data_IF_806748504187
#
_entry.id   IF_806748504187
#
_cell.length_a   1.000
_cell.length_b   1.000
_cell.length_c   1.000
_cell.angle_alpha   90.00
_cell.angle_beta   90.00
_cell.angle_gamma   90.00
#
_symmetry.space_group_name_H-M   'P 1'
#
loop_
_entity.id
_entity.type
_entity.pdbx_description
1 polymer ?
#
# COMPACT_ATOMS: atom_id res chain seq x y z
N UNK A 1 37.77 4.88 -6.27
CA UNK A 1 37.30 4.78 -7.68
C UNK A 1 36.19 6.00 -7.74
N UNK A 2 36.69 7.00 -8.68
CA UNK A 2 35.86 8.09 -8.44
C UNK A 2 34.39 7.88 -9.58
N UNK A 3 33.34 8.00 -9.26
CA UNK A 3 32.13 7.98 -10.29
C UNK A 3 32.11 9.33 -10.97
N UNK A 4 32.59 9.96 -11.99
CA UNK A 4 32.56 10.87 -13.19
C UNK A 4 31.10 10.90 -13.15
N UNK A 5 30.20 11.71 -12.41
CA UNK A 5 29.16 12.19 -13.23
C UNK A 5 29.63 12.89 -14.29
N UNK A 6 28.92 11.89 -15.29
CA UNK A 6 28.18 12.38 -16.43
C UNK A 6 27.34 13.30 -16.71
N UNK A 7 27.89 14.76 -16.80
CA UNK A 7 26.64 15.42 -17.43
C UNK A 7 25.73 15.47 -18.24
N UNK A 8 24.39 15.11 -17.66
CA UNK A 8 23.41 14.81 -18.51
C UNK A 8 22.93 16.13 -19.27
N UNK A 9 22.48 16.64 -20.33
CA UNK A 9 22.37 17.35 -20.67
C UNK A 9 20.35 17.56 -19.97
N UNK A 10 20.58 19.36 -19.76
CA UNK A 10 19.24 19.57 -19.36
C UNK A 10 17.86 19.16 -19.13
N UNK A 11 17.60 18.69 -20.39
CA UNK A 11 16.08 18.83 -20.81
C UNK A 11 15.97 17.19 -20.48
N UNK A 12 16.86 16.09 -20.60
CA UNK A 12 17.40 14.65 -20.14
C UNK A 12 17.03 14.42 -18.59
N UNK A 13 17.96 15.15 -18.12
CA UNK A 13 17.73 14.97 -16.31
C UNK A 13 16.17 15.42 -16.27
N UNK A 14 15.58 16.31 -16.57
CA UNK A 14 14.10 16.98 -16.34
C UNK A 14 13.35 15.61 -16.72
N UNK A 15 13.61 15.09 -17.94
CA UNK A 15 12.21 14.32 -18.00
C UNK A 15 12.40 12.95 -17.17
N UNK A 16 13.97 13.09 -17.01
CA UNK A 16 14.01 11.39 -16.23
C UNK A 16 13.67 11.37 -14.96
N UNK A 17 13.75 12.95 -14.04
CA UNK A 17 13.13 13.39 -12.89
C UNK A 17 11.80 13.08 -13.15
N UNK A 18 11.10 13.96 -14.04
CA UNK A 18 9.71 13.79 -14.31
C UNK A 18 8.84 12.14 -14.05
N UNK A 19 9.58 11.23 -15.10
CA UNK A 19 9.44 9.72 -14.92
C UNK A 19 9.41 9.10 -13.89
N UNK A 20 10.80 9.37 -13.09
CA UNK A 20 10.55 8.99 -11.29
C UNK A 20 9.73 9.27 -10.50
N UNK A 21 8.93 11.29 -11.20
CA UNK A 21 8.00 11.45 -9.51
C UNK A 21 6.95 10.74 -10.43
N UNK A 22 6.72 10.31 -11.07
CA UNK A 22 5.34 9.79 -11.25
C UNK A 22 5.35 8.45 -11.14
N UNK A 23 6.50 7.46 -11.19
CA UNK A 23 6.14 6.22 -10.75
C UNK A 23 6.39 6.09 -9.64
N UNK A 24 7.48 7.05 -8.92
CA UNK A 24 6.71 7.19 -6.96
C UNK A 24 5.50 7.00 -6.49
N UNK A 25 4.69 8.49 -7.64
CA UNK A 25 3.30 8.51 -7.13
C UNK A 25 2.30 7.26 -7.19
N UNK A 26 2.72 7.01 -8.46
CA UNK A 26 1.73 5.76 -8.75
C UNK A 26 2.09 4.56 -7.68
N UNK A 27 3.58 4.17 -6.98
CA UNK A 27 3.92 3.12 -6.43
C UNK A 27 3.31 3.84 -5.01
N UNK A 28 3.24 4.97 -4.60
CA UNK A 28 2.86 5.36 -2.93
C UNK A 28 1.07 5.37 -3.27
N UNK A 29 0.86 5.91 -4.50
CA UNK A 29 -1.11 5.69 -4.47
C UNK A 29 -1.40 4.01 -4.73
N UNK A 30 -0.69 3.33 -4.95
CA UNK A 30 -0.95 1.72 -5.18
C UNK A 30 -0.52 1.59 -4.01
N UNK A 31 0.39 1.52 -2.60
CA UNK A 31 0.71 1.30 -1.66
C UNK A 31 -0.27 1.49 -0.46
N UNK A 32 -1.05 2.85 -0.86
CA UNK A 32 -1.73 3.01 0.08
C UNK A 32 -3.70 3.14 -0.47
N UNK A 33 -3.37 3.30 -1.61
CA UNK A 33 -5.11 2.00 -1.92
C UNK A 33 -5.11 0.86 -1.51
N UNK A 34 -5.98 0.34 -0.49
CA UNK A 34 -5.94 -0.94 -0.68
C UNK A 34 -7.18 -1.96 0.32
N UNK A 35 -7.38 -2.97 0.21
CA UNK A 35 -8.82 -3.46 0.94
C UNK A 35 -9.26 -2.32 1.89
N UNK A 36 -8.72 -1.80 2.73
CA UNK A 36 -9.01 -0.52 3.77
C UNK A 36 -9.72 0.54 3.11
N UNK A 37 -9.10 1.07 1.70
CA UNK A 37 -10.29 2.26 1.53
C UNK A 37 -10.92 2.26 0.70
N UNK A 38 -10.77 0.23 -0.24
CA UNK A 38 -11.83 0.29 -1.19
C UNK A 38 -13.28 -0.40 -0.54
N UNK A 39 -12.68 -1.63 0.79
CA UNK A 39 -14.07 -2.71 1.62
C UNK A 39 -14.65 -1.70 2.46
N UNK A 40 -13.58 -1.23 3.48
CA UNK A 40 -14.42 -0.86 5.17
C UNK A 40 -14.84 0.66 4.79
N UNK A 41 -14.46 1.79 4.19
CA UNK A 41 -14.73 3.00 4.00
C UNK A 41 -15.94 3.03 3.19
N UNK A 42 -16.93 2.08 2.11
CA UNK A 42 -17.92 1.90 2.12
C UNK A 42 -18.71 1.58 2.75
N UNK A 43 -18.41 0.43 3.49
CA UNK A 43 -19.20 -0.03 4.46
C UNK A 43 -19.22 0.75 5.97
N UNK A 44 -18.24 1.71 6.09
CA UNK A 44 -18.50 2.85 7.37
C UNK A 44 -18.64 3.93 6.80
N UNK A 45 -19.36 4.07 5.52
CA UNK A 45 -20.25 5.65 5.11
C UNK A 45 -21.72 4.37 5.43
N UNK A 46 -21.91 3.08 4.62
CA UNK A 46 -23.31 2.81 4.67
C UNK A 46 -23.67 2.26 6.10
N UNK A 47 -23.09 2.50 7.09
CA UNK A 47 -23.23 2.10 8.40
C UNK A 47 -23.70 3.42 9.03
N UNK A 48 -22.67 4.03 9.34
CA UNK A 48 -22.80 5.72 10.02
C UNK A 48 -22.67 6.66 9.52
N UNK A 49 -23.29 6.71 8.09
CA UNK A 49 -23.68 7.77 6.85
C UNK A 49 -22.59 8.99 7.13
N UNK A 50 -23.20 10.01 7.08
CA UNK A 50 -22.41 11.25 6.95
C UNK A 50 -21.62 11.58 8.29
N UNK A 51 -22.07 11.20 9.28
CA UNK A 51 -21.11 11.20 10.91
C UNK A 51 -19.92 10.53 10.68
N UNK A 52 -19.95 9.22 10.23
CA UNK A 52 -19.16 8.28 9.82
C UNK A 52 -18.03 9.17 8.86
N UNK A 53 -18.50 9.55 7.88
CA UNK A 53 -17.70 10.22 6.78
C UNK A 53 -17.14 11.67 7.43
N UNK A 54 -17.66 12.18 8.37
CA UNK A 54 -16.98 13.44 8.91
C UNK A 54 -16.32 13.04 9.81
N UNK A 55 -16.01 11.89 10.30
CA UNK A 55 -14.88 11.69 11.50
C UNK A 55 -14.27 11.19 10.76
N UNK A 56 -13.80 9.99 9.44
CA UNK A 56 -13.54 9.54 9.17
C UNK A 56 -11.92 10.64 8.22
N UNK A 57 -13.03 11.49 7.65
CA UNK A 57 -12.06 12.87 6.72
C UNK A 57 -11.33 13.77 8.21
N UNK A 58 -11.55 13.76 9.70
CA UNK A 58 -10.88 14.55 10.42
C UNK A 58 -9.98 13.42 10.93
N UNK A 59 -10.11 12.55 10.79
CA UNK A 59 -8.87 11.27 11.24
C UNK A 59 -8.19 11.57 10.15
N UNK A 60 -8.52 11.54 8.60
CA UNK A 60 -7.49 11.06 7.30
C UNK A 60 -6.61 12.19 7.62
N UNK A 61 -7.15 13.53 7.81
CA UNK A 61 -6.62 14.73 7.83
C UNK A 61 -5.56 15.00 8.83
N UNK A 62 -5.80 14.50 9.86
CA UNK A 62 -4.79 14.58 10.76
C UNK A 62 -3.84 13.79 10.99
N UNK A 63 -3.76 12.30 10.21
CA UNK A 63 -2.83 11.03 9.92
C UNK A 63 -2.16 11.70 8.70
N UNK A 64 -2.78 12.22 7.85
CA UNK A 64 -1.87 13.00 7.02
C UNK A 64 -0.90 13.53 7.12
N UNK A 65 -1.27 14.99 7.97
CA UNK A 65 -0.59 16.04 8.35
C UNK A 65 0.97 15.48 8.75
N UNK A 66 0.22 14.45 10.00
CA UNK A 66 1.60 13.76 11.01
C UNK A 66 2.29 13.02 10.18
N UNK A 67 2.03 12.18 8.70
CA UNK A 67 2.81 11.47 7.74
C UNK A 67 3.84 12.72 6.96
N UNK A 68 3.23 13.93 6.53
CA UNK A 68 3.74 14.58 5.80
C UNK A 68 5.14 15.48 6.60
N UNK A 69 5.02 15.50 8.20
CA UNK A 69 5.61 15.97 9.05
C UNK A 69 6.90 15.21 9.32
N UNK A 70 6.70 13.95 9.55
CA UNK A 70 7.64 12.62 9.49
C UNK A 70 8.24 12.28 7.84
N UNK A 71 7.86 12.72 6.76
CA UNK A 71 8.37 12.75 5.80
C UNK A 71 9.69 14.06 5.87
N UNK A 72 8.68 15.22 5.36
CA UNK A 72 10.27 15.77 6.05
C UNK A 72 10.91 16.02 6.78
N UNK A 73 11.32 15.38 8.23
CA UNK A 73 11.82 15.27 8.74
C UNK A 73 12.81 14.63 8.56
N UNK A 74 12.67 13.26 8.02
CA UNK A 74 13.28 11.70 6.92
C UNK A 74 14.20 12.80 6.52
N UNK A 75 13.50 13.32 5.28
CA UNK A 75 14.12 14.41 3.77
C UNK A 75 15.02 14.63 4.06
N UNK A 76 14.79 15.89 5.10
CA UNK A 76 16.18 17.04 6.05
C UNK A 76 16.88 16.33 6.58
N UNK A 77 16.98 15.26 7.20
CA UNK A 77 17.89 14.79 8.01
C UNK A 77 18.82 13.59 7.42
N UNK A 78 18.78 13.25 6.23
CA UNK A 78 19.72 12.60 5.15
C UNK A 78 20.14 11.52 5.73
N UNK A 79 19.12 10.68 6.65
CA UNK A 79 19.10 9.14 7.19
C UNK A 79 18.30 8.26 6.54
N UNK A 80 17.86 7.37 6.63
CA UNK A 80 16.89 6.43 6.51
C UNK A 80 16.10 6.34 7.57
N UNK A 81 14.57 6.31 7.26
CA UNK A 81 13.92 6.43 8.12
C UNK A 81 14.11 5.39 9.59
N UNK A 82 14.44 4.30 9.36
CA UNK A 82 15.00 3.42 10.29
C UNK A 82 16.44 3.60 11.58
N UNK A 83 17.56 4.58 10.41
CA UNK A 83 18.19 5.12 10.92
C UNK A 83 18.31 6.28 11.76
N UNK A 84 17.13 7.23 11.50
CA UNK A 84 16.87 8.42 11.95
C UNK A 84 16.34 8.07 13.10
N UNK A 85 15.33 6.77 13.24
CA UNK A 85 15.03 6.29 14.81
C UNK A 85 16.48 5.27 15.75
N UNK A 86 16.67 5.18 14.93
CA UNK A 86 17.74 4.23 16.04
C UNK A 86 19.11 4.71 16.61
N UNK A 87 19.47 5.73 15.35
CA UNK A 87 20.98 6.35 15.72
C UNK A 87 20.69 7.46 15.97
N UNK A 88 19.86 8.32 15.16
CA UNK A 88 19.36 9.63 15.76
C UNK A 88 18.84 10.24 17.41
N UNK A 89 17.45 9.81 16.87
CA UNK A 89 16.29 10.12 18.27
C UNK A 89 16.38 8.96 19.00
N UNK A 90 17.03 7.75 18.98
CA UNK A 90 17.83 7.40 20.66
C UNK A 90 16.03 6.44 20.55
N UNK A 91 15.22 6.57 19.49
CA UNK A 91 13.78 5.69 19.68
C UNK A 91 13.86 4.65 19.00
N UNK A 92 14.47 3.19 19.60
CA UNK A 92 14.50 2.41 18.84
C UNK A 92 12.81 1.49 18.71
N UNK A 93 12.38 1.69 20.02
CA UNK A 93 11.12 0.91 20.56
C UNK A 93 10.14 1.45 19.39
N UNK A 94 10.30 3.05 18.35
CA UNK A 94 9.50 3.29 17.44
C UNK A 94 9.53 2.55 16.51
N UNK A 95 10.61 2.08 16.31
CA UNK A 95 10.82 1.09 14.89
C UNK A 95 10.04 -0.01 15.23
N UNK A 96 10.42 -0.84 16.49
CA UNK A 96 9.82 -1.89 16.99
C UNK A 96 7.87 -1.92 16.87
N UNK A 97 7.56 -1.08 17.01
CA UNK A 97 6.11 -0.29 16.99
C UNK A 97 5.71 -0.64 15.55
N UNK A 98 6.05 -0.06 14.62
CA UNK A 98 5.68 0.04 13.02
C UNK A 98 6.09 -0.71 12.46
N UNK A 99 7.20 -1.63 13.14
CA UNK A 99 7.43 -3.38 12.61
C UNK A 99 5.98 -3.79 12.66
N UNK A 100 5.75 -3.86 14.34
CA UNK A 100 4.78 -4.87 14.84
C UNK A 100 3.18 -4.37 13.89
N UNK A 101 2.98 -3.01 14.00
CA UNK A 101 2.04 -2.74 12.99
C UNK A 101 1.56 -3.22 11.65
N UNK A 102 2.89 -2.83 10.54
CA UNK A 102 3.29 -3.46 9.97
C UNK A 102 3.09 -5.08 9.90
N UNK A 103 3.42 -5.97 10.45
CA UNK A 103 2.92 -7.27 10.82
C UNK A 103 1.83 -7.74 10.74
N UNK A 104 1.20 -6.99 11.74
CA UNK A 104 -0.01 -7.42 12.06
C UNK A 104 -1.37 -6.93 10.88
N UNK A 105 -1.05 -5.94 9.96
CA UNK A 105 -1.58 -5.07 8.67
C UNK A 105 -1.36 -6.21 7.36
N UNK A 106 -0.02 -6.86 7.31
CA UNK A 106 0.33 -7.93 6.52
C UNK A 106 -0.34 -8.71 6.64
N UNK A 107 -0.08 -9.53 7.74
CA UNK A 107 -0.66 -11.03 8.41
C UNK A 107 -2.47 -10.36 7.77
N UNK A 108 -3.20 -9.57 7.86
CA UNK A 108 -4.59 -9.51 7.67
C UNK A 108 -4.58 -9.55 6.41
N UNK A 109 -4.10 -8.61 5.19
CA UNK A 109 -3.98 -8.60 4.60
C UNK A 109 -3.79 -10.15 3.24
N UNK A 110 -2.77 -10.01 3.87
CA UNK A 110 -2.42 -12.00 2.95
C UNK A 110 -3.79 -13.02 3.43
N UNK A 111 -4.09 -12.69 4.47
CA UNK A 111 -4.76 -14.02 4.96
C UNK A 111 -6.26 -14.05 3.40
N UNK A 112 -6.83 -12.51 3.70
CA UNK A 112 -7.84 -12.07 3.25
C UNK A 112 -7.75 -12.13 1.04
N UNK A 113 -6.43 -11.83 0.59
CA UNK A 113 -6.13 -11.72 -0.26
C UNK A 113 -6.39 -13.44 -0.74
N UNK A 114 -4.89 -14.15 -0.19
CA UNK A 114 -5.38 -15.48 -0.48
C UNK A 114 -6.94 -15.83 -0.03
N UNK A 115 -7.68 -15.55 0.59
CA UNK A 115 -8.83 -16.29 0.58
C UNK A 115 -9.83 -16.10 -0.70
N UNK A 116 -9.94 -14.63 -0.94
CA UNK A 116 -9.98 -14.33 -2.63
C UNK A 116 -10.01 -14.98 -3.05
N UNK A 117 -8.54 -15.83 -3.75
CA UNK A 117 -8.20 -16.55 -4.94
C UNK A 117 -8.59 -17.75 -4.47
N UNK A 118 -8.43 -18.63 -3.48
CA UNK A 118 -8.33 -19.59 -2.94
C UNK A 118 -9.82 -19.74 -2.23
N UNK A 119 -10.60 -19.15 -1.89
CA UNK A 119 -12.13 -19.35 -1.31
C UNK A 119 -12.90 -20.63 -2.14
N UNK A 120 -13.08 -21.01 -3.34
CA UNK A 120 -13.38 -21.45 -4.10
C UNK A 120 -13.30 -22.55 -3.94
N UNK A 121 -11.85 -23.19 -3.35
CA UNK A 121 -10.76 -24.67 -3.58
C UNK A 121 -11.23 -24.88 -1.60
N UNK A 122 -10.55 -23.92 -0.86
CA UNK A 122 -10.18 -24.25 0.29
C UNK A 122 -11.39 -23.76 1.16
N UNK A 123 -12.48 -23.25 1.14
CA UNK A 123 -13.22 -22.64 2.03
C UNK A 123 -12.75 -21.02 2.28
N UNK A 124 -13.88 -21.18 3.09
CA UNK A 124 -13.80 -19.82 3.87
C UNK A 124 -13.51 -20.12 5.75
N UNK A 125 -13.42 -21.16 6.22
CA UNK A 125 -13.33 -21.53 7.51
C UNK A 125 -12.04 -21.37 7.86
N UNK A 126 -11.36 -21.64 9.13
CA UNK A 126 -10.60 -20.91 9.95
C UNK A 126 -9.32 -21.84 9.36
N UNK A 127 -9.35 -23.51 8.99
CA UNK A 127 -8.35 -24.45 8.08
C UNK A 127 -8.02 -23.65 7.01
N UNK A 128 -9.03 -23.29 6.04
CA UNK A 128 -9.16 -22.50 5.04
C UNK A 128 -8.16 -21.58 5.09
N UNK A 129 -8.69 -20.39 5.54
CA UNK A 129 -7.82 -19.08 6.02
C UNK A 129 -6.51 -19.44 6.01
N UNK A 130 -5.69 -20.54 6.93
CA UNK A 130 -4.61 -20.58 7.67
C UNK A 130 -3.75 -21.15 6.17
N UNK A 131 -4.33 -22.14 5.79
CA UNK A 131 -3.87 -22.97 4.18
C UNK A 131 -3.18 -21.95 3.42
N UNK A 132 -4.35 -20.77 2.98
CA UNK A 132 -4.21 -20.05 2.39
C UNK A 132 -3.03 -18.65 2.51
N UNK A 133 -3.10 -18.37 3.79
CA UNK A 133 -2.27 -17.78 4.30
C UNK A 133 -0.50 -17.81 4.31
N UNK A 134 -0.61 -19.68 4.50
CA UNK A 134 0.96 -19.88 3.90
C UNK A 134 1.49 -20.18 2.93
N UNK A 135 0.60 -20.70 1.91
CA UNK A 135 0.82 -20.53 0.42
C UNK A 135 1.35 -19.10 0.32
N UNK A 136 0.44 -17.59 0.02
CA UNK A 136 0.52 -16.61 -0.28
C UNK A 136 2.18 -15.89 0.86
N UNK A 137 2.19 -16.61 1.90
CA UNK A 137 3.65 -16.08 2.60
C UNK A 137 4.73 -16.90 1.78
N UNK A 138 4.44 -18.40 0.95
CA UNK A 138 5.52 -18.65 0.21
C UNK A 138 6.16 -18.31 -0.99
N UNK A 139 4.41 -17.76 -1.27
CA UNK A 139 4.61 -16.91 -3.01
C UNK A 139 5.40 -15.64 -2.70
N UNK A 140 4.67 -15.07 -1.64
CA UNK A 140 5.33 -13.88 -1.28
C UNK A 140 7.48 -13.95 -1.04
N UNK A 141 7.49 -15.01 -0.33
CA UNK A 141 8.89 -15.32 -0.52
C UNK A 141 9.32 -15.55 -1.88
N UNK A 142 9.39 -15.97 -2.47
CA UNK A 142 9.65 -16.81 -3.82
C UNK A 142 9.58 -15.38 -4.62
N UNK A 143 8.48 -14.31 -4.76
CA UNK A 143 8.84 -13.03 -5.45
C UNK A 143 9.73 -12.16 -5.10
N UNK A 144 10.10 -12.37 -3.50
CA UNK A 144 11.00 -11.02 -2.70
C UNK A 144 12.56 -11.72 -3.21
N UNK A 145 12.49 -13.05 -3.30
CA UNK A 145 14.19 -13.72 -3.28
C UNK A 145 14.44 -13.51 -4.80
N UNK A 146 12.93 -13.86 -5.71
CA UNK A 146 13.39 -13.73 -7.48
C UNK A 146 13.44 -12.65 -8.08
N UNK A 147 12.71 -11.93 -7.77
CA UNK A 147 12.43 -10.46 -7.97
C UNK A 147 13.53 -9.39 -7.82
N UNK A 148 13.92 -9.41 -6.73
CA UNK A 148 14.44 -8.06 -6.33
C UNK A 148 14.16 -6.49 -6.39
N UNK A 149 15.44 -6.38 -7.43
CA UNK A 149 15.05 -4.92 -7.94
C UNK A 149 13.79 -4.90 -8.60
N UNK A 150 13.06 -5.74 -9.09
CA UNK A 150 11.66 -5.65 -10.11
C UNK A 150 10.72 -5.79 -9.38
N UNK A 151 10.33 -5.97 -8.06
CA UNK A 151 9.87 -6.10 -6.65
C UNK A 151 8.61 -4.84 -7.14
N UNK A 152 9.37 -3.76 -7.01
CA UNK A 152 8.78 -2.44 -7.17
C UNK A 152 8.36 -2.28 -8.40
N UNK A 153 8.84 -2.38 -9.76
CA UNK A 153 7.97 -2.34 -10.87
C UNK A 153 6.85 -3.00 -10.64
N UNK A 154 7.44 -4.12 -10.55
CA UNK A 154 5.61 -5.38 -10.25
C UNK A 154 4.84 -4.73 -9.46
N UNK A 155 4.89 -3.88 -8.22
CA UNK A 155 4.03 -3.66 -7.63
C UNK A 155 3.41 -1.99 -8.23
N UNK A 156 4.25 -1.19 -8.95
CA UNK A 156 3.75 -0.52 -9.75
C UNK A 156 2.98 -0.42 -11.01
N UNK A 157 3.02 -1.62 -11.10
CA UNK A 157 2.15 -1.68 -12.78
C UNK A 157 0.97 -2.73 -11.83
N UNK A 158 0.89 -3.31 -11.11
CA UNK A 158 -0.07 -3.82 -10.65
C UNK A 158 -1.40 -2.49 -9.76
N UNK A 159 -0.49 -1.67 -9.45
CA UNK A 159 -1.29 -0.49 -9.08
C UNK A 159 -2.21 0.52 -9.97
N UNK A 160 -1.14 0.44 -11.20
CA UNK A 160 -1.35 1.19 -11.97
C UNK A 160 -2.64 0.63 -13.14
N UNK A 161 -2.60 -0.92 -12.91
CA UNK A 161 -3.56 -1.66 -13.66
C UNK A 161 -4.83 -1.43 -12.78
N UNK A 162 -4.91 -1.57 -11.57
CA UNK A 162 -5.86 -1.25 -10.59
C UNK A 162 -6.93 0.12 -10.82
N UNK A 163 -5.61 1.02 -10.56
CA UNK A 163 -6.44 2.45 -11.27
C UNK A 163 -7.23 2.90 -12.34
N UNK A 164 -6.72 1.80 -13.28
CA UNK A 164 -7.70 2.47 -14.41
C UNK A 164 -9.08 1.01 -14.59
N UNK A 165 -8.46 -0.21 -14.15
CA UNK A 165 -9.54 -1.29 -13.93
C UNK A 165 -10.73 -0.74 -13.40
N UNK A 166 -10.51 0.11 -11.98
CA UNK A 166 -11.67 0.60 -11.43
C UNK A 166 -12.33 1.15 -11.90
N UNK A 167 -12.34 2.66 -12.69
CA UNK A 167 -12.88 2.88 -13.76
C UNK A 167 -13.55 2.63 -14.82
N UNK A 168 -12.97 1.62 -15.51
CA UNK A 168 -13.05 0.55 -16.48
C UNK A 168 -14.53 -0.66 -15.92
N UNK A 169 -14.26 -0.83 -14.89
CA UNK A 169 -15.07 -1.72 -14.04
C UNK A 169 -16.83 -1.15 -13.77
N UNK A 170 -16.39 0.45 -13.34
CA UNK A 170 -17.55 0.72 -12.55
C UNK A 170 -18.31 1.51 -14.24
N UNK A 171 -17.68 1.64 -15.04
CA UNK A 171 -18.79 1.89 -16.42
C UNK A 171 -19.18 0.97 -16.55
N UNK A 172 -18.53 -0.18 -16.86
CA UNK A 172 -19.10 -1.05 -17.91
C UNK A 172 -20.29 -2.55 -16.81
N UNK A 173 -19.89 -1.68 -15.20
CA UNK A 173 -21.18 -2.71 -14.26
C UNK A 173 -21.81 -1.39 -13.89
N UNK A 174 -22.67 0.05 -14.38
CA UNK A 174 -23.48 0.57 -14.21
C UNK A 174 -24.44 -0.17 -13.01
N UNK A 175 -24.62 0.15 -12.05
CA UNK A 175 -24.52 0.07 -10.65
C UNK A 175 -25.98 -1.27 -10.68
N UNK A 176 -26.16 -2.59 -11.02
CA UNK A 176 -26.28 -3.43 -11.20
C UNK A 176 -26.78 -4.15 -9.91
N UNK A 177 -26.35 -3.26 -8.41
CA UNK A 177 -26.14 -4.02 -7.03
C UNK A 177 -27.20 -4.27 -6.63
N UNK A 178 -27.68 -5.45 -6.23
CA UNK A 178 -29.01 -5.73 -5.14
C UNK A 178 -28.90 -4.49 -4.06
N UNK A 179 -29.99 -4.71 -3.62
CA UNK A 179 -29.94 -3.67 -2.14
C UNK A 179 -29.50 -4.41 -0.86
N UNK A 180 -28.74 -5.71 -1.30
CA UNK A 180 -28.92 -6.82 -0.02
C UNK A 180 -27.77 -8.03 -0.45
N UNK A 181 -26.92 -7.69 0.16
CA UNK A 181 -26.28 -8.71 0.97
C UNK A 181 -24.48 -7.92 1.49
N UNK A 182 -24.54 -7.87 3.01
CA UNK A 182 -23.43 -7.04 4.15
C UNK A 182 -22.86 -8.75 3.60
N UNK A 183 -21.89 -8.34 3.32
CA UNK A 183 -20.75 -9.03 3.64
C UNK A 183 -19.72 -8.81 4.77
#
# INVERSE_FOLDING_TARGET
MTHKFEKFPGGVLMDQIKKWTLYLMVLVAGFATGIGTIGLFPQMWLKYGITGLALHAVFLAILTYLAILEAEKVMRSGYYFTELYTKVSRKPGMILAIFAVGVMFLSYYTANTGLVLLSPVLGTGAVGRLIAKLIMIALTLVVITRAKEKTFTIMAIGAFILVILVPILVLLLKPRFPRTQCF
#
